data_IF_548815964565
#
_entry.id   IF_548815964565
#
_cell.length_a   1.000
_cell.length_b   1.000
_cell.length_c   1.000
_cell.angle_alpha   90.00
_cell.angle_beta   90.00
_cell.angle_gamma   90.00
#
_symmetry.space_group_name_H-M   'P 1'
#
loop_
_entity.id
_entity.type
_entity.pdbx_description
1 polymer ?
#
# COMPACT_ATOMS: atom_id res chain seq x y z
N UNK A 1 14.52 -1.36 3.05
CA UNK A 1 14.47 -1.39 1.28
C UNK A 1 13.13 -0.21 1.30
N UNK A 2 13.43 0.43 0.21
CA UNK A 2 12.05 1.19 -0.48
C UNK A 2 11.32 0.31 -0.38
N UNK A 3 9.71 0.46 -0.30
CA UNK A 3 8.84 -0.54 -1.34
C UNK A 3 8.78 -0.52 -2.50
N UNK A 4 9.19 0.28 -3.38
CA UNK A 4 9.22 -0.53 -4.95
C UNK A 4 8.46 0.03 -5.80
N UNK A 5 7.78 0.49 -5.56
CA UNK A 5 5.98 0.68 -6.16
C UNK A 5 6.44 1.26 -8.00
N UNK A 6 5.40 0.92 -8.72
CA UNK A 6 5.85 2.00 -10.22
C UNK A 6 5.62 2.71 -9.89
N UNK A 7 5.87 4.09 -10.71
CA UNK A 7 5.77 5.05 -10.65
C UNK A 7 4.21 6.09 -10.41
N UNK A 8 3.39 5.36 -11.36
CA UNK A 8 2.28 5.57 -11.58
C UNK A 8 1.04 4.95 -10.23
N UNK A 9 1.78 4.71 -8.87
CA UNK A 9 1.25 4.15 -7.89
C UNK A 9 1.76 4.44 -6.78
N UNK A 10 0.81 4.73 -6.14
CA UNK A 10 1.21 5.77 -4.34
C UNK A 10 0.05 4.90 -3.62
N UNK A 11 1.09 4.75 -1.98
CA UNK A 11 0.23 4.68 -1.09
C UNK A 11 -0.21 6.13 -0.56
N UNK A 12 -1.81 5.97 -0.44
CA UNK A 12 -2.74 6.60 -0.37
C UNK A 12 -2.93 6.94 1.42
N UNK A 13 -2.92 5.98 2.11
CA UNK A 13 -3.62 5.63 3.09
C UNK A 13 -2.50 4.16 3.82
N UNK A 14 -2.40 3.76 5.04
CA UNK A 14 -1.93 2.53 5.70
C UNK A 14 -3.04 2.98 7.16
N UNK A 15 -3.62 1.71 7.06
CA UNK A 15 -4.23 1.44 8.15
C UNK A 15 -3.63 0.11 8.72
N UNK A 16 -3.48 0.45 9.88
CA UNK A 16 -2.76 -0.33 10.91
C UNK A 16 -3.64 -0.04 12.45
N UNK A 17 -4.35 -1.54 13.12
CA UNK A 17 -5.00 -1.32 14.12
C UNK A 17 -6.14 -0.52 13.94
N UNK A 18 -7.01 -0.90 13.04
CA UNK A 18 -7.71 0.55 12.75
C UNK A 18 -7.96 1.94 12.62
N UNK A 19 -6.60 2.13 12.56
CA UNK A 19 -6.41 3.39 12.47
C UNK A 19 -5.65 4.07 11.39
N UNK A 20 -6.17 4.97 10.55
CA UNK A 20 -5.84 5.71 9.56
C UNK A 20 -4.42 6.43 9.31
N UNK A 21 -3.57 5.90 8.98
CA UNK A 21 -1.90 7.14 8.59
C UNK A 21 -2.17 7.70 7.64
N UNK A 22 -1.44 8.59 7.53
CA UNK A 22 -0.91 9.47 6.22
C UNK A 22 -0.02 9.26 5.90
N UNK A 23 0.71 8.37 4.87
CA UNK A 23 1.80 8.20 4.96
C UNK A 23 3.03 9.26 4.54
N UNK A 24 3.77 9.54 5.15
CA UNK A 24 5.13 10.13 4.90
C UNK A 24 5.96 9.88 3.95
N UNK A 25 7.52 10.00 3.67
CA UNK A 25 8.29 9.35 3.00
C UNK A 25 9.14 8.69 3.90
N UNK A 26 8.96 8.50 5.60
CA UNK A 26 9.90 7.96 6.49
C UNK A 26 8.85 6.98 6.50
N UNK A 27 7.91 6.76 6.48
CA UNK A 27 6.72 5.51 7.13
C UNK A 27 7.52 4.79 6.90
N UNK A 28 7.28 3.30 8.20
CA UNK A 28 7.95 2.43 7.92
C UNK A 28 6.63 1.64 8.03
N UNK A 29 6.48 0.37 6.81
CA UNK A 29 5.59 -0.45 6.88
C UNK A 29 5.90 -1.66 7.87
N UNK A 30 4.50 -1.92 8.77
CA UNK A 30 5.39 -3.09 9.81
C UNK A 30 4.00 -5.06 9.39
N UNK A 31 4.18 -5.90 9.47
CA UNK A 31 3.24 -6.73 9.03
C UNK A 31 1.93 -6.48 9.54
N UNK A 32 0.98 -6.43 9.03
CA UNK A 32 -0.45 -6.85 9.44
C UNK A 32 -1.07 -4.84 8.57
N UNK A 33 -0.45 -4.54 8.28
CA UNK A 33 -1.06 -3.12 8.09
C UNK A 33 -1.54 -3.42 6.58
N UNK A 34 -2.37 -2.95 6.58
CA UNK A 34 -3.32 -2.66 5.35
C UNK A 34 -2.85 -1.11 4.43
N UNK A 35 -2.51 -1.34 3.37
CA UNK A 35 -2.50 -0.70 2.10
C UNK A 35 -3.59 -0.01 1.52
N UNK A 36 -3.58 1.28 1.54
CA UNK A 36 -4.86 1.86 -0.05
C UNK A 36 -3.74 2.24 -1.31
N UNK A 37 -4.01 1.84 -1.77
CA UNK A 37 -3.31 2.21 -3.45
C UNK A 37 -4.03 2.99 -4.07
N UNK A 38 -3.57 3.48 -5.13
CA UNK A 38 -4.11 4.69 -5.90
C UNK A 38 -3.47 4.18 -6.79
N UNK A 39 -3.71 4.03 -8.53
CA UNK A 39 -2.73 3.96 -9.49
C UNK A 39 -3.72 3.50 -10.75
N UNK A 40 -2.74 3.17 -12.26
CA UNK A 40 -3.43 2.32 -13.40
C UNK A 40 -3.31 0.95 -13.05
N UNK A 41 -4.35 0.72 -13.77
CA UNK A 41 -4.10 -0.87 -13.41
C UNK A 41 -3.18 -1.76 -13.85
N UNK A 42 -2.40 -1.85 -14.45
CA UNK A 42 -0.78 -2.33 -14.97
C UNK A 42 -0.09 -1.92 -13.55
N UNK A 43 -0.24 -0.89 -12.83
CA UNK A 43 0.20 -0.26 -11.91
C UNK A 43 0.30 -1.13 -10.66
N UNK A 44 -1.08 -1.41 -10.24
CA UNK A 44 -2.05 -2.06 -9.05
C UNK A 44 -1.61 -3.45 -9.25
N UNK A 45 -1.65 -3.92 -10.58
CA UNK A 45 -1.40 -5.52 -10.87
C UNK A 45 -0.03 -6.07 -10.08
N UNK A 46 0.94 -5.14 -10.26
CA UNK A 46 2.15 -5.07 -10.05
C UNK A 46 2.79 -5.10 -8.40
N UNK A 47 1.36 -3.77 -7.95
CA UNK A 47 1.85 -3.65 -6.36
C UNK A 47 1.36 -4.75 -5.77
N UNK A 48 0.30 -5.42 -6.12
CA UNK A 48 -0.88 -6.59 -5.48
C UNK A 48 -0.30 -7.89 -5.85
N UNK A 49 0.90 -8.11 -6.58
CA UNK A 49 2.26 -9.29 -6.71
C UNK A 49 2.61 -9.22 -5.31
N UNK A 50 2.95 -8.55 -4.69
CA UNK A 50 3.82 -8.42 -3.62
C UNK A 50 3.54 -8.10 -2.03
N UNK A 51 1.83 -8.10 -1.95
CA UNK A 51 0.92 -7.56 -0.84
C UNK A 51 -0.12 -8.78 -0.90
N UNK A 52 -0.80 -9.23 -0.43
CA UNK A 52 -1.98 -10.13 -0.57
C UNK A 52 -3.11 -8.81 -0.65
N UNK A 53 -3.91 -8.94 -1.35
CA UNK A 53 -5.14 -8.50 -1.51
C UNK A 53 -6.43 -8.92 -0.17
N UNK A 54 -6.76 -7.78 0.55
CA UNK A 54 -7.13 -8.08 1.95
C UNK A 54 -8.07 -8.35 1.34
N UNK A 55 -9.50 -9.13 1.95
CA UNK A 55 -10.79 -9.62 1.70
C UNK A 55 -11.64 -8.47 1.73
N UNK A 56 -12.05 -8.26 0.44
CA UNK A 56 -13.32 -7.00 0.09
C UNK A 56 -14.25 -7.84 1.24
N UNK A 57 -14.82 -6.90 2.27
CA UNK A 57 -15.33 -7.28 3.66
C UNK A 57 -16.91 -6.31 2.55
#
# INVERSE_FOLDING_TARGET
>A
AELGLPRDAVVTAVERDGHLIVPRGQLRLLAGDRLRLLGSRSALAVGLSRFEEAPRA
#
